data_IF_170391204401
#
_entry.id   IF_170391204401
#
_cell.length_a   1.000
_cell.length_b   1.000
_cell.length_c   1.000
_cell.angle_alpha   90.00
_cell.angle_beta   90.00
_cell.angle_gamma   90.00
#
_symmetry.space_group_name_H-M   'P 1'
#
loop_
_entity.id
_entity.type
_entity.pdbx_description
1 polymer ?
#
# COMPACT_ATOMS: atom_id res chain seq x y z
N UNK A 1 8.29 -17.57 -13.90
CA UNK A 1 6.77 -17.58 -14.48
C UNK A 1 5.95 -18.77 -15.00
N UNK A 2 5.60 -19.81 -14.42
CA UNK A 2 5.53 -20.76 -15.32
C UNK A 2 3.44 -20.97 -15.46
N UNK A 3 3.41 -21.38 -15.97
CA UNK A 3 1.95 -21.68 -16.69
C UNK A 3 1.53 -23.66 -16.32
N UNK A 4 0.41 -23.32 -15.51
CA UNK A 4 -0.04 -24.53 -15.17
C UNK A 4 -0.51 -25.46 -16.38
N UNK A 5 0.47 -26.28 -16.94
CA UNK A 5 0.17 -27.32 -18.11
C UNK A 5 -1.32 -27.74 -18.05
N UNK A 6 -1.67 -28.66 -16.97
CA UNK A 6 -2.36 -29.11 -16.72
C UNK A 6 -4.12 -28.80 -16.42
N UNK A 7 -3.98 -27.26 -16.92
CA UNK A 7 -5.19 -26.79 -16.72
C UNK A 7 -5.20 -25.86 -18.21
N UNK A 8 -4.21 -26.50 -19.43
CA UNK A 8 -4.73 -25.64 -20.97
C UNK A 8 -6.12 -26.83 -21.42
N UNK A 9 -6.80 -25.90 -21.89
CA UNK A 9 -7.76 -26.27 -22.86
C UNK A 9 -7.33 -26.38 -24.80
N UNK A 10 -7.90 -26.81 -25.60
CA UNK A 10 -7.56 -26.29 -27.09
C UNK A 10 -7.59 -24.87 -27.06
N UNK A 11 -7.23 -24.52 -27.54
CA UNK A 11 -6.95 -22.91 -28.21
C UNK A 11 -8.01 -22.73 -28.76
N UNK A 12 -8.63 -21.52 -28.16
CA UNK A 12 -9.78 -21.07 -28.92
C UNK A 12 -9.75 -19.85 -29.84
N UNK A 13 -8.50 -19.50 -29.65
CA UNK A 13 -8.22 -17.85 -30.56
C UNK A 13 -6.56 -18.10 -31.43
N UNK A 14 -6.53 -17.37 -32.37
CA UNK A 14 -5.24 -17.12 -33.00
C UNK A 14 -4.52 -16.38 -32.37
N UNK A 15 -3.23 -16.42 -32.36
CA UNK A 15 -2.25 -15.18 -32.30
C UNK A 15 -2.10 -14.13 -33.36
N UNK A 16 -2.12 -12.81 -33.00
CA UNK A 16 -2.07 -12.02 -34.40
C UNK A 16 -0.19 -12.41 -34.58
N UNK A 17 -0.39 -11.81 -35.69
CA UNK A 17 1.08 -11.81 -36.49
C UNK A 17 2.14 -11.17 -35.53
N UNK A 18 2.08 -9.88 -34.98
CA UNK A 18 2.56 -9.04 -34.22
C UNK A 18 2.64 -9.52 -32.90
N UNK A 19 2.18 -10.27 -32.37
CA UNK A 19 2.29 -10.99 -31.23
C UNK A 19 3.01 -11.91 -30.92
N UNK A 20 2.63 -12.89 -32.09
CA UNK A 20 3.23 -14.28 -32.38
C UNK A 20 5.38 -13.77 -32.59
N UNK A 21 5.28 -12.71 -33.39
CA UNK A 21 6.60 -12.24 -33.77
C UNK A 21 7.27 -11.61 -32.41
N UNK A 22 6.49 -11.01 -31.56
CA UNK A 22 7.32 -10.57 -30.49
C UNK A 22 7.66 -11.52 -29.22
N UNK A 23 6.81 -12.65 -29.21
CA UNK A 23 6.92 -13.92 -28.55
C UNK A 23 7.92 -14.88 -28.85
N UNK A 24 8.34 -14.82 -30.20
CA UNK A 24 9.54 -15.25 -30.86
C UNK A 24 10.54 -15.11 -30.26
N UNK A 25 10.75 -13.58 -30.56
CA UNK A 25 11.64 -12.56 -30.48
C UNK A 25 12.17 -12.59 -28.54
N UNK A 26 11.17 -13.16 -28.21
CA UNK A 26 11.69 -13.14 -26.52
C UNK A 26 11.74 -14.15 -25.86
N UNK A 27 11.64 -15.05 -26.64
CA UNK A 27 11.75 -16.47 -26.62
C UNK A 27 13.52 -16.97 -26.69
N UNK A 28 13.82 -16.10 -28.28
CA UNK A 28 15.37 -16.51 -28.36
C UNK A 28 15.86 -15.71 -28.14
N UNK A 29 15.70 -14.38 -27.28
CA UNK A 29 16.86 -13.12 -27.17
C UNK A 29 17.45 -13.89 -25.89
N UNK A 30 19.04 -13.26 -25.72
CA UNK A 30 19.82 -13.31 -24.22
C UNK A 30 19.25 -12.59 -23.59
N UNK A 31 20.03 -12.40 -22.39
CA UNK A 31 19.36 -11.79 -21.34
C UNK A 31 19.33 -10.40 -21.16
N UNK A 32 20.58 -9.68 -21.88
CA UNK A 32 21.19 -8.51 -22.62
C UNK A 32 20.12 -7.86 -23.15
N UNK A 33 19.44 -8.94 -24.55
CA UNK A 33 18.63 -8.77 -25.28
C UNK A 33 16.89 -8.49 -24.57
N UNK A 34 16.87 -8.97 -24.21
CA UNK A 34 15.60 -9.51 -23.53
C UNK A 34 15.63 -8.02 -22.39
N UNK A 35 16.32 -7.43 -21.69
CA UNK A 35 16.25 -5.91 -21.54
C UNK A 35 15.80 -4.91 -22.37
N UNK A 36 16.82 -4.73 -23.16
CA UNK A 36 16.67 -4.28 -24.20
C UNK A 36 14.90 -4.26 -24.70
N UNK A 37 14.71 -5.01 -25.25
CA UNK A 37 13.39 -5.39 -25.74
C UNK A 37 11.93 -5.12 -24.67
N UNK A 38 12.45 -5.55 -23.78
CA UNK A 38 11.57 -5.15 -22.22
C UNK A 38 11.16 -3.57 -21.63
N UNK A 39 12.24 -3.13 -22.03
CA UNK A 39 12.66 -1.50 -21.84
C UNK A 39 11.78 -0.64 -22.82
N UNK A 40 11.23 -1.26 -24.13
CA UNK A 40 10.80 -0.35 -25.14
C UNK A 40 9.23 -0.86 -25.07
N UNK A 41 8.99 -1.46 -24.49
CA UNK A 41 7.38 -2.08 -24.45
C UNK A 41 6.91 -1.22 -23.17
N UNK A 42 6.57 -0.04 -23.22
CA UNK A 42 5.64 0.40 -22.15
C UNK A 42 4.21 0.26 -22.26
N UNK A 43 3.92 0.21 -23.70
CA UNK A 43 2.67 0.18 -23.98
C UNK A 43 2.12 -0.75 -24.89
N UNK A 44 1.06 -2.05 -24.55
CA UNK A 44 0.20 -2.59 -25.21
C UNK A 44 -0.42 -2.60 -26.16
N UNK A 45 0.32 -2.43 -27.35
CA UNK A 45 -0.88 -2.52 -28.82
C UNK A 45 -1.32 -4.00 -29.49
N UNK A 46 -1.04 -5.33 -28.48
CA UNK A 46 -1.09 -6.27 -29.39
C UNK A 46 -2.59 -7.01 -29.02
N UNK A 47 -3.60 -6.03 -28.60
CA UNK A 47 -5.26 -6.35 -27.99
C UNK A 47 -5.37 -7.42 -26.71
N UNK A 48 -6.28 -8.13 -26.41
CA UNK A 48 -6.18 -8.88 -26.01
C UNK A 48 -5.75 -10.52 -25.97
N UNK A 49 -5.09 -11.05 -24.98
CA UNK A 49 -4.27 -11.96 -25.58
C UNK A 49 -4.72 -13.13 -24.41
N UNK A 50 -4.01 -14.36 -24.73
CA UNK A 50 -4.20 -15.77 -23.63
C UNK A 50 -2.82 -16.28 -23.26
N UNK A 51 -2.71 -16.50 -22.40
CA UNK A 51 -1.63 -16.49 -21.39
C UNK A 51 -0.85 -17.87 -22.01
N UNK A 52 -1.22 -18.96 -22.04
CA UNK A 52 -1.24 -20.20 -23.05
C UNK A 52 -0.37 -20.21 -24.14
N UNK A 53 -0.30 -18.82 -24.91
CA UNK A 53 0.54 -18.51 -26.53
C UNK A 53 1.99 -18.41 -25.49
N UNK A 54 1.96 -17.81 -24.46
CA UNK A 54 3.03 -17.55 -23.57
C UNK A 54 4.00 -18.17 -22.59
N UNK A 55 3.84 -19.22 -22.74
CA UNK A 55 4.37 -20.56 -21.96
C UNK A 55 5.83 -20.71 -21.85
N UNK A 56 6.50 -20.64 -22.86
CA UNK A 56 7.63 -20.42 -22.99
C UNK A 56 8.64 -19.84 -22.36
N UNK A 57 7.96 -18.44 -22.87
CA UNK A 57 8.43 -16.74 -22.33
C UNK A 57 8.28 -16.94 -20.94
N UNK A 58 7.10 -17.27 -20.52
CA UNK A 58 7.04 -17.30 -18.92
C UNK A 58 8.07 -18.25 -18.07
N UNK A 59 8.11 -19.53 -19.15
CA UNK A 59 8.88 -20.60 -18.27
C UNK A 59 10.47 -20.06 -17.97
N UNK A 60 10.99 -19.44 -19.32
CA UNK A 60 12.18 -18.30 -18.96
C UNK A 60 12.44 -17.51 -17.82
N UNK A 61 11.22 -16.71 -18.09
CA UNK A 61 11.36 -15.90 -16.61
C UNK A 61 11.29 -16.20 -15.47
N UNK A 62 10.30 -17.91 -15.40
CA UNK A 62 10.39 -18.48 -14.00
C UNK A 62 11.98 -19.10 -14.08
N UNK A 63 13.18 -18.82 -14.50
CA UNK A 63 13.60 -19.47 -14.61
C UNK A 63 14.71 -18.47 -14.00
N UNK A 64 14.72 -16.99 -14.37
CA UNK A 64 15.33 -16.26 -14.27
C UNK A 64 14.76 -15.94 -12.33
N UNK A 65 13.40 -15.46 -12.26
CA UNK A 65 13.19 -15.07 -11.00
C UNK A 65 13.38 -16.27 -9.90
N UNK A 66 13.48 -17.59 -10.16
CA UNK A 66 13.52 -18.58 -9.15
C UNK A 66 15.27 -18.35 -9.15
N UNK A 67 16.14 -18.08 -10.20
CA UNK A 67 17.33 -18.02 -9.66
C UNK A 67 17.70 -17.11 -8.58
N UNK A 68 16.98 -16.00 -8.58
CA UNK A 68 17.30 -14.47 -7.74
C UNK A 68 15.86 -14.97 -6.56
N UNK A 69 15.16 -15.34 -6.16
CA UNK A 69 14.16 -15.55 -5.09
C UNK A 69 14.65 -16.65 -3.84
N UNK A 70 15.89 -17.40 -4.21
CA UNK A 70 16.48 -18.61 -2.91
C UNK A 70 16.59 -17.91 -2.11
N UNK A 71 16.30 -18.50 -0.70
CA UNK A 71 16.90 -17.78 0.56
C UNK A 71 18.60 -18.22 0.17
N UNK A 72 19.81 -17.03 0.95
CA UNK A 72 20.74 -17.06 1.27
C UNK A 72 21.09 -18.24 2.17
N UNK A 73 22.50 -19.34 2.72
CA UNK A 73 22.52 -19.67 3.82
C UNK A 73 21.25 -20.23 4.59
N UNK A 74 20.43 -20.44 4.00
CA UNK A 74 19.07 -21.02 5.29
C UNK A 74 18.09 -19.82 5.79
N UNK A 75 18.73 -18.69 5.32
CA UNK A 75 18.22 -17.07 5.72
C UNK A 75 16.71 -16.97 5.33
N UNK A 76 15.72 -16.54 6.40
CA UNK A 76 14.19 -16.01 5.71
C UNK A 76 14.41 -14.90 5.64
N UNK A 77 15.64 -14.06 5.77
CA UNK A 77 15.46 -12.81 5.30
C UNK A 77 16.20 -12.21 4.14
N UNK A 78 17.00 -12.94 3.93
CA UNK A 78 18.11 -12.50 2.91
C UNK A 78 18.22 -13.41 1.37
N UNK A 79 17.74 -12.89 0.47
CA UNK A 79 17.79 -13.31 -0.71
C UNK A 79 18.95 -13.52 -1.94
N UNK A 80 19.46 -14.59 -2.31
CA UNK A 80 20.34 -14.00 -3.42
C UNK A 80 20.47 -13.10 -4.63
N UNK A 81 19.24 -12.34 -4.42
CA UNK A 81 18.95 -10.98 -4.86
C UNK A 81 19.83 -9.88 -4.41
N UNK A 82 19.66 -10.08 -3.20
CA UNK A 82 19.97 -9.14 -2.12
C UNK A 82 21.71 -9.17 -2.15
N UNK A 83 22.29 -10.49 -2.27
CA UNK A 83 24.01 -10.49 -2.31
C UNK A 83 24.45 -10.21 -3.63
N UNK A 84 23.71 -9.94 -5.19
CA UNK A 84 24.19 -10.20 -6.03
C UNK A 84 25.03 -9.17 -6.58
N UNK A 85 25.66 -8.55 -5.72
CA UNK A 85 26.76 -7.63 -5.85
C UNK A 85 28.07 -8.09 -5.75
N UNK A 86 28.03 -9.17 -4.45
CA UNK A 86 28.57 -10.14 -3.79
C UNK A 86 29.01 -11.32 -4.51
N UNK A 87 27.87 -12.04 -5.13
CA UNK A 87 27.98 -13.09 -5.72
C UNK A 87 28.26 -13.23 -7.49
N UNK A 88 28.26 -11.95 -7.79
CA UNK A 88 27.82 -11.76 -9.80
C UNK A 88 29.04 -10.31 -9.90
N UNK A 89 29.15 -9.72 -9.12
CA UNK A 89 29.95 -8.20 -9.06
C UNK A 89 28.97 -7.05 -9.69
N UNK A 90 29.52 -5.86 -9.25
CA UNK A 90 28.51 -4.95 -9.13
C UNK A 90 27.71 -4.85 -10.74
N UNK A 91 28.59 -4.45 -11.84
CA UNK A 91 28.29 -4.78 -12.67
C UNK A 91 27.02 -5.12 -13.65
N UNK A 92 27.15 -6.60 -13.27
CA UNK A 92 26.91 -7.90 -13.79
C UNK A 92 25.40 -8.02 -12.70
N UNK A 93 25.41 -7.79 -11.69
CA UNK A 93 24.04 -7.27 -10.79
C UNK A 93 23.46 -6.45 -11.38
N UNK A 94 23.89 -5.43 -11.42
CA UNK A 94 23.29 -4.16 -11.99
C UNK A 94 22.25 -4.47 -12.89
N UNK A 95 22.15 -5.11 -14.43
CA UNK A 95 21.84 -5.95 -15.42
C UNK A 95 20.77 -6.72 -15.09
N UNK A 96 21.65 -7.77 -13.74
CA UNK A 96 20.58 -8.79 -13.10
C UNK A 96 19.47 -7.91 -12.85
N UNK A 97 19.74 -7.05 -11.73
CA UNK A 97 18.38 -6.61 -11.21
C UNK A 97 17.45 -5.66 -12.36
N UNK A 98 17.82 -4.76 -13.30
CA UNK A 98 17.51 -4.55 -14.32
C UNK A 98 16.71 -5.51 -14.74
N UNK A 99 17.06 -6.58 -15.23
CA UNK A 99 16.31 -7.70 -16.03
C UNK A 99 15.03 -8.07 -15.12
N UNK A 100 15.48 -8.57 -14.25
CA UNK A 100 14.03 -9.43 -13.18
C UNK A 100 13.65 -8.40 -12.78
N UNK A 101 13.41 -6.63 -12.84
CA UNK A 101 12.47 -5.91 -12.39
C UNK A 101 11.40 -5.44 -14.15
N UNK A 102 12.32 -5.73 -15.46
CA UNK A 102 11.43 -5.85 -16.14
C UNK A 102 10.54 -6.76 -16.84
N UNK A 103 11.20 -7.88 -16.48
CA UNK A 103 10.60 -9.11 -16.10
C UNK A 103 9.34 -9.06 -15.54
N UNK A 104 9.56 -8.43 -14.54
CA UNK A 104 8.16 -8.77 -13.68
C UNK A 104 6.89 -7.68 -13.99
N UNK A 105 8.00 -6.23 -14.91
CA UNK A 105 6.88 -5.57 -15.18
C UNK A 105 6.09 -6.00 -16.46
N UNK A 106 7.12 -6.55 -16.89
CA UNK A 106 6.34 -6.96 -18.70
C UNK A 106 5.28 -7.96 -18.21
N UNK A 107 5.44 -8.95 -17.30
CA UNK A 107 4.28 -10.14 -16.73
C UNK A 107 3.43 -9.23 -16.49
N UNK A 108 3.12 -8.23 -15.30
CA UNK A 108 2.11 -7.37 -15.28
C UNK A 108 0.99 -6.82 -16.67
N UNK A 109 2.07 -6.94 -17.53
CA UNK A 109 1.40 -5.97 -18.45
C UNK A 109 0.57 -7.54 -19.28
N UNK A 110 1.16 -8.27 -19.34
CA UNK A 110 1.12 -9.44 -20.17
C UNK A 110 -0.39 -10.25 -19.39
N UNK A 111 -0.62 -10.20 -18.21
CA UNK A 111 -1.43 -10.31 -17.70
C UNK A 111 -2.66 -9.65 -17.51
N UNK A 112 -2.44 -8.42 -17.28
CA UNK A 112 -3.56 -7.52 -17.84
C UNK A 112 -4.66 -7.47 -19.11
N UNK A 113 -3.75 -7.39 -19.83
CA UNK A 113 -4.67 -8.20 -21.25
C UNK A 113 -4.74 -9.52 -21.20
N UNK A 114 -4.43 -10.23 -20.59
CA UNK A 114 -4.69 -11.88 -20.92
C UNK A 114 -6.04 -12.07 -20.06
N UNK A 115 -6.45 -13.35 -20.95
CA UNK A 115 -8.42 -13.51 -20.54
C UNK A 115 -7.89 -14.99 -19.60
N UNK A 116 -6.38 -15.95 -19.63
CA UNK A 116 -6.49 -16.64 -18.95
C UNK A 116 -5.48 -16.10 -17.73
N UNK A 117 -5.38 -15.59 -17.11
CA UNK A 117 -4.66 -15.31 -15.88
C UNK A 117 -4.91 -16.24 -15.16
N UNK A 118 -5.77 -17.28 -14.74
CA UNK A 118 -5.69 -18.13 -13.87
C UNK A 118 -4.44 -19.49 -14.07
N UNK A 119 -4.06 -19.71 -15.44
CA UNK A 119 -3.39 -20.29 -15.50
C UNK A 119 -1.47 -19.84 -15.02
N UNK A 120 -1.62 -18.80 -14.33
CA UNK A 120 -0.11 -18.56 -13.89
C UNK A 120 0.39 -19.08 -12.41
N UNK A 121 1.50 -20.03 -12.33
CA UNK A 121 1.74 -20.94 -11.45
C UNK A 121 3.05 -20.44 -10.17
N UNK A 122 3.30 -19.16 -10.78
CA UNK A 122 4.23 -18.53 -9.74
C UNK A 122 4.84 -17.76 -9.28
N UNK A 123 3.81 -17.90 -8.07
CA UNK A 123 3.09 -17.39 -6.68
C UNK A 123 4.09 -17.47 -5.63
N UNK A 124 5.01 -18.21 -5.71
CA UNK A 124 5.99 -18.68 -4.77
C UNK A 124 7.40 -17.65 -4.85
N UNK A 125 7.41 -17.37 -5.94
CA UNK A 125 8.67 -16.09 -6.86
C UNK A 125 7.94 -14.70 -5.90
N UNK A 126 6.90 -14.56 -6.35
CA UNK A 126 5.92 -13.21 -5.69
C UNK A 126 6.37 -12.83 -4.10
N UNK A 127 6.14 -14.38 -3.45
CA UNK A 127 5.96 -14.47 -2.42
C UNK A 127 7.22 -13.57 -1.76
N UNK A 128 8.37 -14.88 -1.99
CA UNK A 128 9.72 -14.74 -2.11
C UNK A 128 10.01 -13.45 -1.57
N UNK A 129 10.13 -12.88 -3.27
CA UNK A 129 10.61 -11.22 -3.64
C UNK A 129 10.20 -10.30 -2.84
N UNK A 130 8.75 -10.20 -2.15
CA UNK A 130 8.31 -9.03 -1.63
C UNK A 130 9.15 -9.31 -0.16
N UNK A 131 9.71 -9.70 0.06
CA UNK A 131 10.94 -9.79 1.60
C UNK A 131 12.18 -8.94 0.80
N UNK A 132 12.26 -8.88 -0.31
CA UNK A 132 13.85 -8.26 -0.78
C UNK A 132 14.41 -7.04 -0.08
N UNK A 133 15.23 -6.81 0.24
CA UNK A 133 15.68 -5.29 0.44
C UNK A 133 15.53 -4.05 -0.49
N UNK A 134 15.91 -4.44 -1.45
CA UNK A 134 15.28 -3.52 -2.52
C UNK A 134 13.94 -2.96 -2.79
N UNK A 135 13.54 -1.88 -2.85
CA UNK A 135 12.10 -1.82 -3.01
C UNK A 135 11.83 -1.52 -4.52
N UNK A 136 12.99 -1.30 -5.42
CA UNK A 136 12.06 -1.59 -6.58
C UNK A 136 11.80 -2.83 -7.27
N UNK A 137 12.27 -4.24 -6.82
CA UNK A 137 12.32 -5.40 -6.92
C UNK A 137 10.38 -5.44 -6.37
N UNK A 138 10.12 -4.79 -5.09
CA UNK A 138 9.34 -5.20 -4.10
C UNK A 138 8.02 -4.41 -4.47
N UNK A 139 8.20 -3.16 -5.73
CA UNK A 139 7.14 -2.44 -6.92
C UNK A 139 7.07 -3.22 -7.92
N UNK A 140 7.94 -3.78 -8.44
CA UNK A 140 7.95 -4.41 -9.51
C UNK A 140 6.52 -6.00 -9.30
N UNK A 141 6.33 -6.25 -8.57
CA UNK A 141 5.96 -7.79 -7.23
C UNK A 141 4.98 -7.29 -7.33
N UNK A 142 4.55 -5.71 -6.43
CA UNK A 142 3.16 -5.12 -6.21
C UNK A 142 2.39 -4.88 -7.40
N UNK A 143 3.05 -4.55 -8.45
CA UNK A 143 2.61 -4.14 -9.71
C UNK A 143 1.18 -5.38 -10.42
N UNK A 144 2.33 -6.54 -10.17
CA UNK A 144 2.01 -8.11 -10.66
C UNK A 144 0.72 -8.17 -9.93
N UNK A 145 0.68 -8.35 -8.63
CA UNK A 145 -0.25 -8.33 -7.35
C UNK A 145 -1.48 -7.51 -7.39
N UNK A 146 -1.26 -6.26 -7.62
CA UNK A 146 -2.41 -5.31 -8.26
C UNK A 146 -3.15 -5.67 -9.92
N UNK A 147 -2.72 -6.42 -10.71
CA UNK A 147 -3.33 -6.56 -11.47
C UNK A 147 -3.62 -7.80 -11.33
N UNK A 148 -3.30 -8.66 -10.49
CA UNK A 148 -4.37 -9.76 -9.83
C UNK A 148 -5.28 -9.36 -9.27
N UNK A 149 -5.57 -8.27 -8.61
CA UNK A 149 -6.55 -8.14 -7.16
C UNK A 149 -7.21 -7.55 -8.02
N UNK A 150 -7.41 -6.45 -8.93
CA UNK A 150 -8.21 -5.87 -9.86
C UNK A 150 -9.12 -6.30 -11.28
N UNK A 151 -8.09 -7.33 -11.49
CA UNK A 151 -8.42 -8.26 -12.90
C UNK A 151 -9.03 -9.42 -12.85
N UNK A 152 -8.84 -10.20 -11.51
CA UNK A 152 -8.84 -11.75 -11.56
C UNK A 152 -8.79 -12.02 -9.94
N UNK A 153 -9.51 -13.42 -9.45
CA UNK A 153 -9.89 -13.77 -7.85
C UNK A 153 -8.34 -14.69 -7.60
N UNK A 154 -7.43 -14.14 -8.61
CA UNK A 154 -5.80 -15.10 -8.35
C UNK A 154 -5.67 -15.20 -6.91
N UNK A 155 -5.44 -14.19 -6.21
CA UNK A 155 -4.79 -14.47 -4.87
C UNK A 155 -6.05 -14.85 -3.65
N UNK A 156 -7.20 -14.92 -3.76
CA UNK A 156 -8.67 -15.12 -3.19
C UNK A 156 -8.16 -16.98 -3.27
N UNK A 157 -7.45 -17.60 -4.83
CA UNK A 157 -7.56 -19.14 -4.80
C UNK A 157 -6.51 -19.67 -4.64
N UNK A 158 -5.55 -18.89 -3.98
CA UNK A 158 -3.96 -19.44 -3.67
C UNK A 158 -3.91 -20.44 -2.33
N UNK A 159 -3.05 -21.23 -2.61
CA UNK A 159 -3.10 -21.80 -1.58
C UNK A 159 -2.70 -21.18 0.18
N UNK A 160 -3.35 -21.59 1.20
CA UNK A 160 -3.18 -20.95 2.18
C UNK A 160 -2.43 -20.20 2.94
N UNK A 161 -1.28 -20.67 2.92
CA UNK A 161 0.03 -20.68 3.67
C UNK A 161 0.48 -19.20 2.52
N UNK A 162 0.63 -19.14 1.05
CA UNK A 162 0.71 -18.24 0.38
C UNK A 162 0.26 -17.26 0.62
N UNK A 163 -1.53 -17.06 0.55
CA UNK A 163 -2.04 -16.42 0.49
C UNK A 163 -2.28 -15.49 2.14
N UNK A 164 -1.84 -16.38 3.02
CA UNK A 164 -1.49 -15.42 4.08
C UNK A 164 -0.04 -15.13 4.45
N UNK A 165 0.58 -15.64 3.67
CA UNK A 165 2.21 -14.99 3.40
C UNK A 165 2.11 -13.46 3.10
N UNK A 166 1.60 -13.23 1.79
CA UNK A 166 0.98 -12.39 0.54
C UNK A 166 0.41 -11.28 1.81
N UNK A 167 -0.51 -11.87 2.64
CA UNK A 167 -1.48 -10.50 3.02
C UNK A 167 -0.85 -10.70 4.54
N UNK A 168 -0.22 -11.05 5.33
CA UNK A 168 0.88 -10.27 6.43
C UNK A 168 1.89 -9.38 5.41
N UNK A 169 2.36 -9.86 4.69
CA UNK A 169 3.68 -8.87 4.29
C UNK A 169 2.52 -7.13 3.15
N UNK A 170 1.83 -7.67 2.84
CA UNK A 170 1.29 -6.25 2.36
C UNK A 170 0.33 -5.63 3.65
N UNK A 171 0.06 -6.24 4.48
CA UNK A 171 -0.79 -5.41 5.77
C UNK A 171 0.98 -4.42 6.78
N UNK A 172 1.76 -5.01 6.47
CA UNK A 172 3.32 -4.48 7.21
C UNK A 172 3.56 -3.67 6.58
N UNK A 173 3.41 -3.67 4.87
CA UNK A 173 3.79 -2.67 3.94
C UNK A 173 2.97 -1.55 3.56
N UNK A 174 1.76 -2.07 3.80
CA UNK A 174 0.54 -0.58 4.62
C UNK A 174 0.65 0.19 5.47
N UNK A 175 1.40 -0.28 6.23
CA UNK A 175 1.34 0.40 7.17
C UNK A 175 1.44 2.12 7.59
N UNK A 176 1.14 2.39 8.67
CA UNK A 176 1.19 4.11 8.58
C UNK A 176 2.68 4.16 9.58
N UNK A 177 3.23 5.04 8.57
CA UNK A 177 4.60 5.63 8.74
C UNK A 177 4.75 7.05 9.26
N UNK A 178 5.41 7.20 10.38
CA UNK A 178 5.14 9.13 10.70
C UNK A 178 4.03 9.23 11.33
N UNK A 179 3.88 10.50 11.38
CA UNK A 179 2.82 10.67 11.99
C UNK A 179 3.27 12.44 12.93
N UNK A 180 1.88 13.10 13.19
CA UNK A 180 1.92 14.47 14.22
C UNK A 180 2.86 13.31 15.34
N UNK A 181 2.78 12.54 16.02
CA UNK A 181 3.34 11.98 17.23
C UNK A 181 5.23 11.70 16.93
N UNK A 182 5.45 11.45 15.44
CA UNK A 182 6.43 11.45 14.93
C UNK A 182 7.60 12.68 14.49
N UNK A 183 6.86 13.82 14.07
CA UNK A 183 6.92 15.00 13.85
C UNK A 183 7.34 15.14 12.49
N UNK A 184 7.03 14.18 11.52
CA UNK A 184 6.33 14.53 10.07
C UNK A 184 5.38 13.66 9.60
N UNK A 185 4.94 14.57 8.51
CA UNK A 185 3.71 14.20 7.61
C UNK A 185 4.33 13.25 6.75
N UNK A 186 2.86 12.34 5.88
CA UNK A 186 3.24 11.87 4.56
C UNK A 186 4.10 12.41 3.23
N UNK A 187 2.90 13.98 3.66
CA UNK A 187 3.54 14.97 2.29
C UNK A 187 4.73 15.74 2.50
N UNK A 188 5.21 15.60 3.93
CA UNK A 188 6.99 15.84 4.03
C UNK A 188 7.82 15.16 3.34
N UNK A 189 7.23 13.61 3.74
CA UNK A 189 7.90 12.39 2.85
C UNK A 189 8.12 12.85 1.45
N UNK A 190 6.96 13.09 0.97
CA UNK A 190 7.14 12.95 -0.53
C UNK A 190 8.39 14.54 -1.00
N UNK A 191 8.50 15.15 -0.60
CA UNK A 191 9.21 16.47 -0.88
C UNK A 191 10.97 15.72 -0.48
N UNK A 192 11.57 16.19 -1.79
CA UNK A 192 13.14 16.04 -1.99
C UNK A 192 13.79 17.38 -0.52
N UNK A 193 13.65 17.26 0.46
CA UNK A 193 14.05 17.47 1.38
C UNK A 193 15.56 17.13 2.27
N UNK A 194 16.28 18.20 2.48
CA UNK A 194 17.53 17.39 3.10
C UNK A 194 17.26 16.87 4.76
N UNK A 195 18.04 15.64 4.93
CA UNK A 195 17.29 14.79 5.99
C UNK A 195 17.45 15.72 7.80
N UNK A 196 18.49 16.73 7.69
CA UNK A 196 17.94 18.02 8.68
C UNK A 196 16.68 18.11 9.18
N UNK A 197 16.19 18.33 7.82
CA UNK A 197 14.08 18.90 7.98
C UNK A 197 13.50 17.87 8.95
N UNK A 198 14.04 16.36 9.16
CA UNK A 198 13.52 15.70 9.48
C UNK A 198 13.73 15.48 10.99
N UNK A 199 12.71 14.73 12.11
CA UNK A 199 13.24 14.11 13.66
C UNK A 199 14.04 13.75 13.08
N UNK A 200 15.28 13.58 13.96
CA UNK A 200 16.43 12.86 14.26
C UNK A 200 15.98 11.13 14.08
N UNK A 201 14.99 10.95 14.91
CA UNK A 201 14.37 9.46 14.83
C UNK A 201 13.69 8.95 13.43
N UNK A 202 13.64 9.95 12.52
CA UNK A 202 13.26 9.56 11.35
C UNK A 202 13.54 8.21 10.74
N UNK A 203 14.71 7.54 10.85
CA UNK A 203 15.78 6.73 10.46
C UNK A 203 15.73 5.92 11.69
N UNK A 204 15.40 5.42 12.27
CA UNK A 204 15.65 4.72 13.94
C UNK A 204 14.13 3.82 13.72
N UNK A 205 15.24 2.40 13.84
CA UNK A 205 13.61 1.29 14.29
C UNK A 205 13.50 1.49 15.58
N UNK A 206 12.21 1.98 16.21
CA UNK A 206 11.79 1.34 17.40
C UNK A 206 10.50 0.59 17.72
N UNK A 207 10.63 -1.18 17.79
CA UNK A 207 9.65 -2.05 18.50
C UNK A 207 9.63 -2.74 19.43
N UNK A 208 8.15 -2.31 20.24
CA UNK A 208 8.29 -3.35 21.11
C UNK A 208 7.02 -4.49 20.83
N UNK A 209 6.92 -5.77 21.62
CA UNK A 209 6.86 -6.56 21.64
C UNK A 209 6.56 -7.08 23.00
N UNK A 210 5.56 -8.31 23.33
CA UNK A 210 5.50 -8.88 24.25
C UNK A 210 5.76 -10.28 24.12
N UNK A 211 6.86 -10.67 25.01
CA UNK A 211 7.40 -12.52 24.99
C UNK A 211 6.74 -13.34 25.65
N UNK A 212 5.79 -14.02 25.79
CA UNK A 212 5.65 -15.19 26.74
C UNK A 212 6.51 -15.82 26.89
N UNK A 213 7.01 -16.15 28.25
CA UNK A 213 7.91 -16.95 28.56
C UNK A 213 7.39 -18.41 29.00
N UNK A 214 7.77 -19.32 27.78
CA UNK A 214 7.65 -20.84 28.18
C UNK A 214 8.22 -21.40 28.89
N UNK A 215 7.29 -21.15 30.49
CA UNK A 215 7.89 -21.55 31.75
C UNK A 215 8.42 -23.25 31.38
N UNK A 216 9.70 -23.88 31.47
CA UNK A 216 10.48 -24.80 31.55
C UNK A 216 9.18 -25.94 32.53
N UNK A 217 9.40 -26.72 32.41
CA UNK A 217 8.42 -27.97 33.39
C UNK A 217 9.03 -27.99 34.93
N UNK A 218 8.21 -27.99 35.59
CA UNK A 218 8.66 -27.27 36.90
C UNK A 218 8.95 -29.00 37.65
N UNK A 219 10.69 -28.49 37.95
CA UNK A 219 10.93 -29.41 38.72
C UNK A 219 10.99 -28.95 40.02
N UNK A 220 10.60 -29.15 41.22
CA UNK A 220 10.48 -29.35 42.77
C UNK A 220 9.93 -28.28 43.54
N UNK A 221 8.69 -28.80 43.87
CA UNK A 221 7.96 -28.54 45.11
C UNK A 221 8.69 -27.01 45.74
N UNK A 222 7.47 -26.15 45.31
CA UNK A 222 7.16 -24.96 46.40
C UNK A 222 5.52 -24.29 45.47
N UNK A 223 4.44 -24.88 46.34
CA UNK A 223 2.71 -24.22 46.04
C UNK A 223 2.86 -22.45 45.31
N UNK A 224 3.45 -21.88 44.94
CA UNK A 224 2.65 -20.49 44.60
C UNK A 224 2.70 -20.83 42.88
N UNK A 225 1.01 -20.27 42.51
CA UNK A 225 0.41 -20.11 41.28
C UNK A 225 1.36 -19.13 40.91
N UNK A 226 2.51 -18.61 39.99
CA UNK A 226 3.23 -17.92 39.06
C UNK A 226 1.94 -17.83 37.97
N UNK A 227 1.07 -16.46 38.24
CA UNK A 227 0.79 -15.92 36.92
C UNK A 227 1.81 -16.21 35.49
N UNK A 228 1.78 -16.59 34.39
CA UNK A 228 2.31 -16.94 33.31
C UNK A 228 2.55 -15.03 32.97
N UNK A 229 3.76 -14.32 33.43
CA UNK A 229 4.49 -13.18 33.41
C UNK A 229 4.88 -13.11 32.14
N UNK A 230 3.94 -12.07 31.28
CA UNK A 230 4.47 -11.65 30.00
C UNK A 230 5.53 -10.29 29.91
N UNK A 231 6.59 -10.29 29.42
CA UNK A 231 7.38 -9.37 29.29
C UNK A 231 7.34 -8.51 28.21
N UNK A 232 7.41 -7.15 28.46
CA UNK A 232 7.85 -5.87 27.27
C UNK A 232 9.20 -6.41 26.79
N UNK A 233 9.43 -6.36 25.59
CA UNK A 233 10.96 -6.57 24.93
C UNK A 233 10.59 -5.27 24.20
N UNK A 234 12.00 -4.39 24.08
CA UNK A 234 11.72 -3.45 22.79
C UNK A 234 13.42 -3.63 22.30
N UNK A 235 12.83 -2.94 21.30
CA UNK A 235 14.23 -3.31 19.86
C UNK A 235 14.21 -1.72 19.49
N UNK A 236 15.34 -1.12 19.94
CA UNK A 236 15.99 -0.06 19.41
C UNK A 236 17.18 0.26 18.61
N UNK A 237 17.25 0.76 17.02
CA UNK A 237 18.18 0.69 16.51
C UNK A 237 18.28 2.29 15.96
N UNK A 238 19.36 3.09 16.68
CA UNK A 238 19.09 3.82 16.19
C UNK A 238 20.39 4.44 14.78
N UNK A 239 19.60 5.48 13.93
CA UNK A 239 20.38 5.40 12.23
C UNK A 239 20.79 4.41 11.64
N UNK A 240 19.55 3.91 11.41
CA UNK A 240 19.95 2.42 10.85
C UNK A 240 20.65 2.14 9.31
N UNK A 241 20.34 3.58 8.82
CA UNK A 241 21.25 4.09 7.25
C UNK A 241 22.37 3.84 7.26
N UNK A 242 22.90 3.92 8.40
CA UNK A 242 24.79 4.32 8.66
C UNK A 242 25.31 2.85 8.43
N UNK A 243 24.85 2.15 8.77
CA UNK A 243 25.09 0.78 8.96
C UNK A 243 25.30 0.63 7.20
N UNK A 244 26.28 -0.48 7.16
CA UNK A 244 27.00 -1.30 5.82
C UNK A 244 26.00 -2.11 5.28
N UNK A 245 25.22 -2.78 6.19
CA UNK A 245 24.40 -3.93 5.95
C UNK A 245 23.46 -3.49 5.31
N UNK A 246 22.66 -4.67 4.44
CA UNK A 246 21.59 -4.79 4.45
C UNK A 246 20.29 -4.64 4.86
N UNK A 247 18.69 -4.57 4.91
CA UNK A 247 18.26 -4.68 5.82
C UNK A 247 18.15 -6.12 6.00
N UNK A 248 18.28 -7.59 5.16
CA UNK A 248 18.02 -9.00 6.03
C UNK A 248 19.03 -9.01 6.65
N UNK A 249 20.60 -8.37 6.30
CA UNK A 249 21.43 -8.49 7.44
C UNK A 249 21.18 -8.30 8.47
N UNK A 250 20.40 -6.79 8.23
CA UNK A 250 20.23 -6.47 10.12
C UNK A 250 19.29 -6.80 10.94
N UNK A 251 18.05 -7.81 9.95
CA UNK A 251 16.90 -8.60 10.79
C UNK A 251 17.49 -9.48 11.15
N UNK A 252 18.62 -10.44 10.47
CA UNK A 252 19.26 -11.87 11.08
C UNK A 252 20.07 -11.51 12.23
N UNK A 253 20.87 -10.01 12.45
CA UNK A 253 20.79 -9.62 13.37
C UNK A 253 20.50 -9.15 14.88
N UNK A 254 18.83 -8.54 14.35
CA UNK A 254 18.03 -7.81 15.46
C UNK A 254 17.49 -9.82 15.91
N UNK A 255 16.86 -10.15 14.97
CA UNK A 255 16.77 -11.44 15.58
C UNK A 255 17.34 -12.31 16.71
N UNK A 256 18.52 -13.00 15.62
CA UNK A 256 19.60 -12.82 17.36
C UNK A 256 19.84 -12.25 18.14
N UNK A 257 20.27 -11.15 18.51
CA UNK A 257 19.97 -10.37 19.86
C UNK A 257 18.77 -10.49 20.35
N UNK A 258 17.73 -10.27 20.05
CA UNK A 258 16.31 -9.59 20.43
C UNK A 258 14.80 -11.02 21.26
N UNK A 259 15.25 -11.73 20.12
CA UNK A 259 14.40 -13.19 20.03
C UNK A 259 13.15 -12.58 19.97
N UNK A 260 12.44 -11.81 18.90
CA UNK A 260 11.60 -11.72 17.82
C UNK A 260 10.29 -12.80 17.71
N UNK A 261 9.50 -12.85 18.07
CA UNK A 261 7.98 -14.00 17.73
C UNK A 261 8.43 -13.66 16.36
N UNK A 262 7.84 -14.98 15.81
CA UNK A 262 7.83 -15.07 13.93
C UNK A 262 6.65 -14.44 13.75
N UNK A 263 5.39 -14.52 14.42
CA UNK A 263 4.32 -13.46 14.30
C UNK A 263 4.49 -11.59 13.54
N UNK A 264 5.54 -11.33 14.44
CA UNK A 264 6.32 -10.24 14.66
C UNK A 264 7.06 -9.67 13.70
N UNK A 265 7.81 -10.53 13.44
CA UNK A 265 9.05 -10.44 12.45
C UNK A 265 8.88 -9.74 11.13
N UNK A 266 8.07 -10.10 10.47
CA UNK A 266 7.64 -9.38 9.00
C UNK A 266 7.48 -7.74 9.30
N UNK A 267 6.54 -7.58 10.24
CA UNK A 267 6.66 -6.06 10.75
C UNK A 267 7.46 -5.23 11.23
N UNK A 268 8.41 -6.02 12.03
CA UNK A 268 9.23 -5.41 12.30
C UNK A 268 10.65 -5.26 10.99
N UNK A 269 10.44 -6.28 10.16
CA UNK A 269 11.62 -6.05 9.08
C UNK A 269 10.73 -4.89 8.09
N UNK A 270 10.02 -5.09 7.66
CA UNK A 270 9.08 -3.83 7.06
C UNK A 270 9.80 -2.36 7.95
N UNK A 271 9.78 -2.35 9.07
CA UNK A 271 10.34 -0.79 9.75
C UNK A 271 11.51 -0.58 9.52
N UNK A 272 12.93 -2.06 9.61
CA UNK A 272 14.27 -1.74 9.12
C UNK A 272 13.84 -1.35 7.68
N UNK A 273 13.30 -1.97 6.83
CA UNK A 273 13.37 -1.64 5.61
C UNK A 273 13.13 -0.25 5.11
N UNK A 274 12.35 0.43 5.94
CA UNK A 274 11.71 1.67 5.96
C UNK A 274 13.23 2.79 6.49
N UNK A 275 13.32 2.22 7.68
CA UNK A 275 14.34 3.20 8.48
C UNK A 275 15.79 3.07 7.47
N UNK A 276 16.30 2.40 6.92
CA UNK A 276 17.32 2.50 6.11
C UNK A 276 17.02 2.93 5.26
N UNK A 277 16.13 3.08 4.15
CA UNK A 277 15.92 3.75 3.11
C UNK A 277 15.34 4.98 2.73
N UNK A 278 14.79 5.17 3.92
CA UNK A 278 14.27 6.58 4.71
C UNK A 278 15.18 7.58 4.55
N UNK A 279 16.38 7.74 4.67
CA UNK A 279 17.47 9.22 4.04
C UNK A 279 17.45 9.46 2.97
N UNK A 280 17.41 8.20 1.67
CA UNK A 280 17.91 8.32 0.23
C UNK A 280 16.78 8.99 -0.19
N UNK A 281 16.04 10.08 -0.74
CA UNK A 281 14.80 10.73 -1.19
C UNK A 281 13.87 9.62 -2.37
N UNK A 282 15.15 9.00 -3.26
CA UNK A 282 13.88 8.49 -4.10
C UNK A 282 13.74 6.69 -3.34
N UNK A 283 14.45 6.22 -2.83
CA UNK A 283 14.36 5.27 -1.73
C UNK A 283 13.34 5.12 -1.14
N UNK A 284 12.87 6.47 -0.72
CA UNK A 284 12.01 6.76 1.00
C UNK A 284 10.56 6.97 -0.41
N UNK A 285 10.62 7.31 -1.63
CA UNK A 285 9.96 7.27 -2.56
C UNK A 285 9.18 5.95 -2.99
N UNK A 286 10.30 5.27 -3.11
CA UNK A 286 9.74 3.43 -3.37
C UNK A 286 9.20 3.16 -2.23
N UNK A 287 9.34 3.44 -0.96
CA UNK A 287 8.62 2.90 -0.06
C UNK A 287 7.22 3.37 0.62
N UNK A 288 6.97 4.62 -0.16
CA UNK A 288 5.64 4.96 -0.18
C UNK A 288 4.89 4.76 -1.51
N UNK A 289 5.21 4.33 -2.34
CA UNK A 289 4.71 3.98 -3.16
C UNK A 289 4.54 2.13 -3.52
N UNK A 290 5.45 1.54 -2.84
CA UNK A 290 4.97 0.16 -2.07
C UNK A 290 3.62 0.37 -0.86
N UNK A 291 3.55 1.39 -0.20
CA UNK A 291 2.90 1.31 0.99
C UNK A 291 1.48 1.43 0.08
N UNK A 292 1.51 2.25 -0.59
CA UNK A 292 -0.09 2.95 -1.43
C UNK A 292 -0.18 1.69 -2.51
N UNK A 293 0.50 0.95 -3.31
CA UNK A 293 0.11 -0.15 -3.68
C UNK A 293 -0.17 -1.06 -3.07
N UNK A 294 0.26 -1.49 -1.91
CA UNK A 294 -0.04 -2.69 -0.60
C UNK A 294 -1.09 -2.62 -0.10
N UNK A 295 -1.73 -0.95 0.04
CA UNK A 295 -3.66 -0.89 0.36
C UNK A 295 -4.08 -0.95 -0.49
N UNK A 296 -3.66 -0.62 -2.13
CA UNK A 296 -4.62 -0.95 -3.42
C UNK A 296 -4.85 -2.62 -3.46
N UNK A 297 -3.95 -3.15 -3.58
CA UNK A 297 -3.87 -4.52 -3.13
C UNK A 297 -4.86 -5.52 -2.39
N UNK A 298 -4.64 -4.97 -1.42
CA UNK A 298 -5.15 -5.62 -0.27
C UNK A 298 -6.98 -5.20 -0.03
N UNK A 299 -7.42 -4.12 -0.83
CA UNK A 299 -8.89 -3.37 -1.02
C UNK A 299 -9.13 -4.07 -1.96
N UNK A 300 -8.59 -4.28 -2.74
CA UNK A 300 -9.51 -5.11 -4.20
C UNK A 300 -9.22 -6.64 -3.98
N UNK A 301 -8.55 -7.14 -3.21
CA UNK A 301 -8.51 -8.64 -3.00
C UNK A 301 -9.82 -8.85 -1.98
N UNK A 302 -10.65 -8.21 -1.56
CA UNK A 302 -11.29 -8.33 -0.55
C UNK A 302 -11.06 -8.76 0.67
N UNK A 303 -10.17 -8.25 0.97
CA UNK A 303 -9.73 -8.28 2.11
C UNK A 303 -10.71 -6.95 3.11
N UNK A 304 -11.53 -6.63 2.98
CA UNK A 304 -12.18 -5.43 2.86
C UNK A 304 -13.04 -5.41 4.52
N UNK A 305 -13.15 -6.73 5.34
CA UNK A 305 -13.26 -6.23 6.82
C UNK A 305 -12.21 -5.30 7.39
N UNK A 306 -10.84 -5.66 7.08
CA UNK A 306 -10.27 -4.70 7.89
C UNK A 306 -10.50 -3.56 7.83
N UNK A 307 -11.08 -3.11 8.85
CA UNK A 307 -10.91 -1.28 9.19
C UNK A 307 -9.80 -0.50 9.01
N UNK A 308 -8.60 -1.20 9.57
CA UNK A 308 -7.24 -0.52 9.68
C UNK A 308 -6.66 -0.31 8.12
N UNK A 309 -7.00 -1.16 6.98
CA UNK A 309 -6.70 -0.96 5.74
C UNK A 309 -7.78 0.31 4.91
N UNK A 310 -9.04 0.24 5.79
CA UNK A 310 -9.62 1.04 5.04
C UNK A 310 -9.77 2.49 6.04
N UNK A 311 -8.84 2.51 6.94
CA UNK A 311 -8.52 3.67 7.90
C UNK A 311 -7.46 4.41 7.18
N UNK A 312 -6.40 3.33 7.16
CA UNK A 312 -5.40 4.02 5.76
C UNK A 312 -5.19 4.82 5.10
N UNK A 313 -6.23 4.03 4.12
CA UNK A 313 -6.71 4.60 2.75
C UNK A 313 -7.17 6.04 2.68
N UNK A 314 -8.50 5.99 3.70
CA UNK A 314 -8.83 7.71 3.70
C UNK A 314 -7.89 8.57 4.54
N UNK A 315 -6.99 8.03 5.54
CA UNK A 315 -5.95 8.96 5.80
C UNK A 315 -4.80 9.33 4.77
N UNK A 316 -4.53 8.17 4.01
CA UNK A 316 -3.96 8.80 2.83
C UNK A 316 -4.49 9.52 1.91
N UNK A 317 -5.88 9.34 1.72
CA UNK A 317 -6.73 10.46 0.62
C UNK A 317 -6.46 11.82 1.28
N UNK A 318 -6.22 12.20 2.51
CA UNK A 318 -6.80 13.65 3.61
C UNK A 318 -5.19 13.84 3.21
N UNK A 319 -4.30 13.00 3.20
CA UNK A 319 -2.91 13.93 3.02
C UNK A 319 -2.61 14.22 1.53
N UNK A 320 -3.26 13.78 0.40
CA UNK A 320 -3.35 13.92 -0.57
C UNK A 320 -3.92 15.70 -0.81
N UNK A 321 -5.48 15.43 -0.32
CA UNK A 321 -5.82 16.64 -0.42
C UNK A 321 -5.32 17.30 0.42
N UNK A 322 -4.66 17.25 1.41
CA UNK A 322 -3.69 18.13 2.20
C UNK A 322 -2.42 19.19 1.60
N UNK A 323 -1.89 18.29 0.47
CA UNK A 323 -0.76 18.93 -0.25
C UNK A 323 -1.40 19.44 -1.12
N UNK A 324 -2.05 20.77 -1.18
CA UNK A 324 -2.59 21.83 -1.40
C UNK A 324 -2.14 21.54 -3.38
N UNK A 325 -2.86 20.46 -3.74
CA UNK A 325 -2.64 20.25 -5.24
C UNK A 325 -4.08 20.36 -6.03
N UNK A 326 -4.53 21.39 -5.96
CA UNK A 326 -5.52 21.92 -6.51
C UNK A 326 -6.41 20.95 -7.23
N UNK A 327 -5.92 20.78 -8.54
CA UNK A 327 -5.95 19.92 -9.75
C UNK A 327 -6.26 18.42 -9.75
N UNK A 328 -5.61 18.03 -8.44
CA UNK A 328 -6.11 16.70 -7.66
C UNK A 328 -7.36 16.40 -6.94
N UNK A 329 -8.05 17.27 -6.15
CA UNK A 329 -9.08 17.45 -5.64
C UNK A 329 -10.17 17.41 -6.75
N UNK A 330 -10.13 17.46 -7.87
CA UNK A 330 -11.20 17.58 -8.71
C UNK A 330 -11.47 15.98 -9.45
N UNK A 331 -9.57 15.42 -9.57
CA UNK A 331 -9.93 14.28 -9.62
C UNK A 331 -10.18 13.17 -8.55
N UNK A 332 -10.02 13.71 -6.93
CA UNK A 332 -10.86 12.91 -5.81
C UNK A 332 -12.27 12.88 -5.92
N UNK A 333 -12.62 14.20 -6.35
CA UNK A 333 -14.17 14.25 -6.27
C UNK A 333 -14.83 13.37 -7.46
N UNK A 334 -14.04 13.28 -8.66
CA UNK A 334 -14.92 12.18 -9.74
C UNK A 334 -14.49 10.95 -9.28
N UNK A 335 -13.61 10.28 -8.93
CA UNK A 335 -13.41 8.95 -8.19
C UNK A 335 -13.96 8.36 -7.19
N UNK A 336 -14.14 9.67 -6.43
CA UNK A 336 -15.56 9.43 -5.06
C UNK A 336 -16.86 9.20 -5.36
N UNK A 337 -17.19 10.15 -6.65
CA UNK A 337 -18.27 10.18 -6.63
C UNK A 337 -18.93 11.52 -6.25
N UNK A 338 -17.98 12.45 -5.53
CA UNK A 338 -18.86 12.82 -4.07
C UNK A 338 -19.71 14.21 -5.17
N UNK A 339 -19.36 14.34 -5.94
CA UNK A 339 -20.79 15.48 -6.91
C UNK A 339 -21.90 14.91 -6.99
N UNK A 340 -22.12 13.50 -6.72
CA UNK A 340 -23.56 12.67 -7.03
C UNK A 340 -24.19 12.11 -5.53
N UNK A 341 -25.29 12.40 -5.18
CA UNK A 341 -26.05 11.88 -4.07
C UNK A 341 -25.67 10.79 -3.83
N UNK A 342 -25.75 9.69 -5.34
CA UNK A 342 -25.54 8.37 -5.07
C UNK A 342 -24.02 8.01 -5.46
N UNK A 343 -23.41 8.77 -5.22
CA UNK A 343 -22.00 8.17 -4.91
C UNK A 343 -21.64 7.53 -3.92
N UNK A 344 -20.23 7.37 -4.23
CA UNK A 344 -19.60 6.40 -2.86
C UNK A 344 -19.54 7.23 -1.74
N UNK A 345 -18.95 8.02 -1.61
CA UNK A 345 -18.58 8.61 -0.72
C UNK A 345 -19.39 9.55 0.13
N UNK A 346 -20.21 9.84 -0.46
CA UNK A 346 -21.69 10.43 0.32
C UNK A 346 -22.15 9.56 0.50
N UNK A 347 -22.92 8.29 0.17
CA UNK A 347 -23.16 6.84 0.79
C UNK A 347 -22.27 6.23 1.85
N UNK A 348 -21.41 6.13 1.57
CA UNK A 348 -20.16 5.97 2.37
C UNK A 348 -20.34 6.74 3.73
N UNK A 349 -20.61 7.89 3.19
CA UNK A 349 -20.73 9.17 4.62
C UNK A 349 -21.63 8.99 5.65
N UNK A 350 -22.97 8.69 4.99
CA UNK A 350 -24.45 8.70 5.59
C UNK A 350 -24.37 7.54 6.19
N UNK A 351 -24.01 6.25 5.44
CA UNK A 351 -24.11 5.36 6.22
C UNK A 351 -23.02 5.15 7.44
N UNK A 352 -21.75 5.80 7.50
CA UNK A 352 -21.04 6.40 8.90
C UNK A 352 -21.99 7.14 10.24
N UNK A 353 -22.31 8.04 9.89
CA UNK A 353 -23.03 8.71 10.39
C UNK A 353 -24.49 8.06 11.05
N UNK A 354 -25.62 7.34 10.33
CA UNK A 354 -26.26 6.33 10.89
C UNK A 354 -25.57 5.45 11.66
N UNK A 355 -24.57 4.76 11.90
CA UNK A 355 -24.07 3.82 12.42
C UNK A 355 -23.51 4.69 13.86
N UNK A 356 -23.12 6.16 13.68
CA UNK A 356 -22.79 6.94 14.66
C UNK A 356 -24.05 7.57 15.90
N UNK A 357 -25.16 7.57 14.90
CA UNK A 357 -26.41 8.01 15.39
C UNK A 357 -27.49 7.03 15.95
N UNK A 358 -27.33 5.79 15.58
CA UNK A 358 -28.58 4.57 15.91
C UNK A 358 -27.87 3.62 16.48
N UNK A 359 -28.58 3.87 17.91
CA UNK A 359 -27.88 2.94 18.86
C UNK A 359 -28.42 1.30 18.63
N UNK A 360 -29.00 0.67 17.66
CA UNK A 360 -28.93 -0.60 17.33
C UNK A 360 -28.32 -1.14 16.00
N UNK A 361 -27.47 0.08 15.48
CA UNK A 361 -26.65 -0.33 14.21
C UNK A 361 -25.23 -1.05 14.85
N UNK A 362 -24.82 -1.69 14.15
CA UNK A 362 -23.43 -2.10 14.20
C UNK A 362 -22.32 -0.60 14.36
N UNK A 363 -21.44 -0.65 15.63
CA UNK A 363 -20.79 0.33 15.98
C UNK A 363 -19.25 0.33 14.45
N UNK A 364 -19.40 1.10 13.72
CA UNK A 364 -18.65 1.79 13.18
C UNK A 364 -17.36 2.01 13.77
N UNK A 365 -15.81 1.62 13.38
CA UNK A 365 -14.40 1.92 14.42
C UNK A 365 -14.24 2.93 14.50
N UNK A 366 -14.22 3.84 16.03
CA UNK A 366 -13.73 4.96 15.81
C UNK A 366 -12.89 5.56 15.04
N UNK A 367 -11.77 4.80 14.91
CA UNK A 367 -10.49 5.29 14.07
C UNK A 367 -10.82 5.62 12.33
N UNK A 368 -11.79 4.77 11.77
CA UNK A 368 -12.42 4.87 10.83
C UNK A 368 -13.28 6.33 10.06
N UNK A 369 -14.67 6.28 11.23
CA UNK A 369 -14.88 7.32 11.29
C UNK A 369 -14.39 8.78 11.41
N UNK A 370 -13.02 8.90 12.09
CA UNK A 370 -12.76 9.99 12.74
C UNK A 370 -11.48 10.35 11.55
N UNK A 371 -11.20 9.20 10.28
CA UNK A 371 -10.47 9.79 9.26
C UNK A 371 -11.51 10.25 8.48
N UNK A 372 -12.26 9.30 8.12
CA UNK A 372 -13.53 10.08 7.02
C UNK A 372 -14.33 11.36 7.55
N UNK A 373 -14.60 11.77 8.48
CA UNK A 373 -14.61 13.31 9.18
C UNK A 373 -13.19 14.15 8.41
N UNK A 374 -11.94 13.98 9.00
CA UNK A 374 -10.90 14.58 8.73
C UNK A 374 -10.98 14.36 7.39
N UNK A 375 -11.22 13.53 6.51
CA UNK A 375 -10.73 14.05 5.25
C UNK A 375 -11.85 14.88 4.39
N UNK A 376 -13.05 14.70 5.17
CA UNK A 376 -13.87 15.40 3.95
C UNK A 376 -13.85 17.10 4.44
N UNK A 377 -13.52 17.15 6.55
CA UNK A 377 -13.15 18.49 6.50
C UNK A 377 -11.70 19.09 5.37
N UNK A 378 -10.76 18.39 5.10
CA UNK A 378 -9.67 18.82 4.27
C UNK A 378 -10.56 18.77 3.47
N UNK A 379 -11.25 18.26 2.29
CA UNK A 379 -12.00 18.58 1.38
C UNK A 379 -13.04 19.83 1.21
N UNK A 380 -13.47 19.99 2.33
CA UNK A 380 -14.57 21.23 2.33
C UNK A 380 -13.76 22.76 2.47
N UNK A 381 -11.99 22.85 2.60
CA UNK A 381 -11.25 23.93 2.58
C UNK A 381 -11.39 24.01 0.88
N UNK A 382 -11.46 23.36 0.19
CA UNK A 382 -11.00 23.86 -1.73
C UNK A 382 -13.04 24.03 -1.63
N UNK A 383 -13.31 25.44 -2.31
CA UNK A 383 -14.19 25.57 -3.11
C UNK A 383 -14.80 24.89 -3.58
N UNK A 384 -14.57 24.09 -4.81
CA UNK A 384 -14.85 22.47 -5.80
C UNK A 384 -15.58 21.53 -4.47
N UNK A 385 -15.07 21.48 -3.71
CA UNK A 385 -14.95 20.39 -2.83
C UNK A 385 -16.62 20.35 -1.53
N UNK A 386 -16.01 21.95 -1.35
CA UNK A 386 -17.48 22.32 -0.28
C UNK A 386 -19.15 22.24 -1.20
N UNK A 387 -18.51 22.85 -2.73
CA UNK A 387 -19.78 22.85 -3.63
C UNK A 387 -20.27 21.93 -3.45
N UNK A 388 -19.35 20.37 -4.09
CA UNK A 388 -19.61 18.96 -4.45
C UNK A 388 -20.11 18.20 -3.11
N UNK A 389 -19.95 18.63 -1.45
CA UNK A 389 -20.59 18.17 -0.56
C UNK A 389 -21.76 18.85 -0.11
N UNK A 390 -22.12 20.32 -0.86
CA UNK A 390 -23.52 20.82 -0.39
C UNK A 390 -24.24 19.72 -1.95
N UNK A 391 -24.13 19.82 -2.84
CA UNK A 391 -24.58 19.29 -4.05
C UNK A 391 -25.47 17.62 -3.61
N UNK A 392 -24.22 16.74 -3.07
CA UNK A 392 -25.01 15.38 -2.81
C UNK A 392 -25.36 15.27 -2.07
N UNK A 393 -25.84 16.32 -1.11
CA UNK A 393 -26.72 16.65 -0.02
C UNK A 393 -26.37 16.29 1.45
N UNK A 394 -24.88 16.50 1.72
CA UNK A 394 -24.12 15.89 3.12
C UNK A 394 -24.44 16.67 4.40
N UNK A 395 -24.45 17.99 4.03
CA UNK A 395 -24.94 19.15 4.73
C UNK A 395 -26.26 19.02 5.53
N UNK A 396 -26.79 18.12 5.38
CA UNK A 396 -27.99 16.84 5.92
C UNK A 396 -28.02 16.40 6.91
N UNK A 397 -26.20 15.53 6.34
CA UNK A 397 -26.47 14.18 6.98
C UNK A 397 -25.74 15.10 8.30
N UNK A 398 -24.44 16.19 7.82
CA UNK A 398 -23.68 16.62 8.95
C UNK A 398 -24.71 17.21 10.22
N UNK A 399 -25.79 17.53 9.85
CA UNK A 399 -26.75 18.54 10.71
C UNK A 399 -27.12 17.36 12.08
N UNK A 400 -27.35 16.56 10.99
CA UNK A 400 -28.10 14.80 12.23
C UNK A 400 -26.95 14.75 13.21
N UNK A 401 -25.57 14.57 13.03
CA UNK A 401 -24.53 14.31 13.76
C UNK A 401 -24.34 15.17 14.68
N UNK A 402 -25.13 17.05 14.59
CA UNK A 402 -24.87 17.91 15.38
C UNK A 402 -26.48 18.14 16.52
N UNK A 403 -27.16 17.09 15.99
CA UNK A 403 -28.33 17.28 16.56
C UNK A 403 -28.53 16.24 17.57
N UNK A 404 -27.88 15.28 17.44
CA UNK A 404 -27.63 13.74 18.13
C UNK A 404 -26.65 14.17 19.14
N UNK A 405 -27.69 13.64 20.54
CA UNK A 405 -27.10 13.60 22.12
C UNK A 405 -26.06 12.47 21.73
N UNK A 406 -25.21 12.45 21.91
CA UNK A 406 -23.84 10.93 21.80
C UNK A 406 -23.35 11.38 23.86
N UNK A 407 -22.10 10.45 23.69
CA UNK A 407 -21.00 10.70 24.38
C UNK A 407 -19.94 11.30 24.78
N UNK A 408 -18.94 11.24 25.01
CA UNK A 408 -17.81 12.59 24.87
C UNK A 408 -16.97 11.66 23.54
N UNK A 409 -16.95 10.31 22.86
CA UNK A 409 -16.86 10.27 21.83
C UNK A 409 -17.71 10.99 20.13
N UNK A 410 -18.61 11.36 20.57
CA UNK A 410 -19.58 12.13 19.44
C UNK A 410 -19.59 12.95 19.71
N UNK A 411 -18.87 14.23 20.78
CA UNK A 411 -18.84 15.45 20.75
C UNK A 411 -17.47 16.02 19.81
N UNK A 412 -16.54 15.12 19.85
CA UNK A 412 -15.50 15.02 18.83
C UNK A 412 -15.75 15.15 17.68
N UNK A 413 -16.86 14.51 16.73
CA UNK A 413 -17.65 14.38 15.92
C UNK A 413 -18.15 15.74 15.06
N UNK A 414 -19.46 15.93 16.71
CA UNK A 414 -20.38 17.23 16.43
C UNK A 414 -18.73 18.54 16.14
N UNK A 415 -18.07 18.59 16.35
CA UNK A 415 -16.97 19.49 16.85
C UNK A 415 -16.37 19.82 15.64
N UNK A 416 -16.15 18.41 14.76
CA UNK A 416 -15.75 18.35 13.06
C UNK A 416 -16.87 18.55 12.11
N UNK A 417 -18.02 18.52 12.30
CA UNK A 417 -18.77 18.27 11.54
C UNK A 417 -19.20 19.86 11.58
N UNK A 418 -19.32 21.11 12.55
CA UNK A 418 -19.85 21.92 12.66
C UNK A 418 -18.34 22.71 12.12
N UNK A 419 -17.17 22.48 12.07
CA UNK A 419 -16.27 23.31 11.33
C UNK A 419 -16.28 22.70 9.64
N UNK A 420 -16.46 22.15 9.69
CA UNK A 420 -17.32 21.34 8.01
C UNK A 420 -18.42 22.34 7.51
N UNK A 421 -19.16 22.53 8.51
CA UNK A 421 -20.16 23.49 8.20
C UNK A 421 -20.26 25.11 7.94
N UNK A 422 -18.72 25.26 8.77
CA UNK A 422 -18.10 26.69 8.59
C UNK A 422 -17.61 26.97 7.36
N UNK A 423 -16.95 25.77 6.76
CA UNK A 423 -15.86 25.81 5.64
C UNK A 423 -16.96 26.21 4.30
N UNK A 424 -18.04 25.57 4.35
CA UNK A 424 -19.25 25.85 3.19
C UNK A 424 -19.49 27.29 3.60
N UNK A 425 -20.32 27.14 4.76
CA UNK A 425 -20.55 28.77 4.60
C UNK A 425 -20.39 29.78 4.50
N UNK A 426 -18.67 29.84 5.05
CA UNK A 426 -17.81 31.18 4.41
C UNK A 426 -17.44 31.07 2.63
N UNK A 427 -17.81 29.94 2.21
CA UNK A 427 -17.15 29.89 0.47
C UNK A 427 -18.61 30.42 0.42
N UNK A 428 -19.72 30.50 0.40
CA UNK A 428 -21.03 30.74 -0.22
C UNK A 428 -20.74 32.19 0.29
N UNK A 429 -20.68 33.01 1.05
CA UNK A 429 -20.62 34.39 1.48
C UNK A 429 -19.32 35.05 0.59
N UNK A 430 -18.15 34.88 0.58
CA UNK A 430 -17.30 35.07 -0.50
C UNK A 430 -17.60 34.79 -1.88
N UNK A 431 -18.18 33.84 -2.64
CA UNK A 431 -18.89 33.87 -3.72
C UNK A 431 -20.11 35.06 -4.03
N UNK A 432 -20.83 35.11 -3.16
CA UNK A 432 -21.97 36.13 -2.70
C UNK A 432 -20.85 37.93 -3.07
N UNK A 433 -19.73 38.00 -2.00
CA UNK A 433 -18.89 39.27 -2.50
C UNK A 433 -18.50 39.48 -3.76
N UNK A 434 -17.80 38.18 -4.46
CA UNK A 434 -17.64 38.56 -5.80
C UNK A 434 -18.72 38.36 -7.13
N UNK A 435 -19.77 38.13 -6.79
CA UNK A 435 -21.34 38.01 -7.55
C UNK A 435 -22.11 39.16 -7.56
N UNK A 436 -22.31 39.91 -6.43
CA UNK A 436 -23.29 40.70 -5.91
C UNK A 436 -23.24 41.37 -4.82
N UNK A 437 -22.42 42.46 -4.68
CA UNK A 437 -22.58 43.35 -3.20
C UNK A 437 -21.92 44.49 -2.83
N UNK A 438 -20.96 45.11 -3.61
CA UNK A 438 -20.65 46.29 -3.34
C UNK A 438 -20.62 47.71 -4.45
N UNK A 439 -21.71 47.49 -5.53
CA UNK A 439 -21.67 48.84 -6.32
C UNK A 439 -23.79 48.89 -6.20
N UNK A 440 -24.14 48.86 -5.07
CA UNK A 440 -25.42 49.17 -4.67
C UNK A 440 -26.13 50.33 -3.39
N UNK A 441 -24.75 50.67 -2.67
CA UNK A 441 -25.12 51.13 -1.16
C UNK A 441 -24.11 52.76 -1.81
N UNK A 442 -23.64 52.75 -2.95
CA UNK A 442 -22.67 54.51 -3.42
C UNK A 442 -23.17 55.11 -4.57
N UNK A 443 -24.40 55.31 -4.79
CA UNK A 443 -24.86 56.28 -5.51
C UNK A 443 -26.45 56.33 -5.81
N UNK A 444 -26.81 57.37 -4.89
CA UNK A 444 -27.59 58.61 -4.82
C UNK A 444 -28.06 58.76 -3.57
N UNK A 445 -28.60 59.47 -2.94
CA UNK A 445 -28.33 60.74 -2.94
C UNK A 445 -28.85 61.30 -4.46
#
# INVERSE_FOLDING_TARGET
>A
MKIDRTKLRKTQSDVAPECRQLIQRLKEASDCELIRILKDINTWYYGKCELQHWVEVMDKFDEILASVAKPVNGSCWILTYDKLDQLEGPDIASERRCLVNHVLRFTALVLEHSYTRHLYSSSEHLVSLLVASDMEVVLSVLGVLYVFSKRSSFIPRLPADKRKAIQQRLQCLGETWGGKNAGFSLAHCCQDLPLKEFPVSSADVYFEYYNESTSTPPQSDSQQVQTPGSHLCSVHVKQLYQFSENPGEVMEQVTTCYSVPTDKQVNLFSRIRLAKHFPVYEKRLQCIQARLQAISVLLYSNSTQDVDIRTAAIRTLTALVHMECSPRVNTVIDCTGLASYHGFLPTLTRNCIQALTDPLSDSLPLPFATGLFSFLYHLAYYEIGAEALVSCGLLEALLRVVEHQGGDSHLTFVTRAIRIMEWIANMDLSGYQNQSGLNRYYQQT
#
